data_IF_504521114841
#
_entry.id   IF_504521114841
#
_cell.length_a   1.000
_cell.length_b   1.000
_cell.length_c   1.000
_cell.angle_alpha   90.00
_cell.angle_beta   90.00
_cell.angle_gamma   90.00
#
_symmetry.space_group_name_H-M   'P 1'
#
loop_
_entity.id
_entity.type
_entity.pdbx_description
1 polymer ?
#
# COMPACT_ATOMS: atom_id res chain seq x y z
N UNK A 1 40.06 -5.63 33.05
CA UNK A 1 39.29 -4.36 33.27
C UNK A 1 39.34 -3.70 31.75
N UNK A 2 40.27 -3.61 31.51
CA UNK A 2 40.74 -2.94 30.02
C UNK A 2 40.46 -3.76 29.03
N UNK A 3 41.19 -5.19 29.01
CA UNK A 3 40.59 -6.14 27.72
C UNK A 3 39.22 -6.39 27.60
N UNK A 4 38.60 -6.68 28.85
CA UNK A 4 36.91 -6.76 28.52
C UNK A 4 36.41 -5.48 27.57
N UNK A 5 36.86 -3.29 28.09
CA UNK A 5 36.55 -2.85 27.48
C UNK A 5 37.13 -2.31 25.77
N UNK A 6 37.91 -3.03 25.57
CA UNK A 6 38.09 -3.72 24.25
C UNK A 6 37.67 -4.47 23.49
N UNK A 7 37.77 -5.47 24.30
CA UNK A 7 37.35 -6.87 23.47
C UNK A 7 35.56 -6.07 23.19
N UNK A 8 34.69 -5.30 23.66
CA UNK A 8 33.52 -5.06 23.79
C UNK A 8 33.75 -3.93 22.23
N UNK A 9 34.36 -3.41 22.29
CA UNK A 9 34.91 -2.10 21.25
C UNK A 9 35.38 -2.81 20.13
N UNK A 10 36.08 -4.26 20.00
CA UNK A 10 36.40 -4.56 18.95
C UNK A 10 34.62 -5.38 17.87
N UNK A 11 34.07 -6.23 19.03
CA UNK A 11 33.03 -6.50 18.90
C UNK A 11 32.53 -5.41 17.79
N UNK A 12 31.46 -4.05 18.67
CA UNK A 12 31.03 -3.37 17.72
C UNK A 12 31.41 -3.07 16.23
N UNK A 13 32.89 -2.04 16.54
CA UNK A 13 33.65 -2.16 15.18
C UNK A 13 33.31 -3.85 14.18
N UNK A 14 33.60 -4.62 14.77
CA UNK A 14 33.12 -5.70 13.65
C UNK A 14 32.23 -6.13 12.61
N UNK A 15 30.62 -5.95 14.01
CA UNK A 15 29.59 -5.89 13.13
C UNK A 15 29.47 -4.23 12.47
N UNK A 16 29.88 -3.13 13.09
CA UNK A 16 29.87 -2.17 11.93
C UNK A 16 30.39 -2.22 10.94
N UNK A 17 31.52 -3.17 10.37
CA UNK A 17 32.28 -3.66 9.47
C UNK A 17 31.96 -4.03 9.01
N UNK A 18 30.79 -4.98 8.98
CA UNK A 18 29.85 -6.50 7.99
C UNK A 18 28.75 -5.37 7.81
N UNK A 19 28.15 -4.40 8.24
CA UNK A 19 26.66 -3.34 7.84
C UNK A 19 27.35 -2.75 6.93
N UNK A 20 28.72 -2.33 7.07
CA UNK A 20 29.33 -1.54 5.76
C UNK A 20 28.91 -1.95 4.31
N UNK A 21 28.76 -3.22 4.18
CA UNK A 21 29.11 -3.66 2.78
C UNK A 21 27.91 -4.68 2.62
N UNK A 22 27.07 -4.36 1.30
CA UNK A 22 25.61 -5.16 1.17
C UNK A 22 25.84 -6.66 1.34
N UNK A 23 27.03 -7.54 0.54
CA UNK A 23 26.75 -8.98 1.16
C UNK A 23 26.97 -10.00 2.63
N UNK A 24 27.98 -8.79 3.16
CA UNK A 24 28.15 -8.71 4.75
C UNK A 24 26.88 -8.13 5.36
N UNK A 25 26.08 -7.90 4.98
CA UNK A 25 25.41 -6.85 5.92
C UNK A 25 23.94 -7.93 6.57
N UNK A 26 23.84 -7.79 8.14
CA UNK A 26 22.97 -8.48 8.70
C UNK A 26 21.54 -7.72 8.90
N UNK A 27 21.72 -6.58 9.24
CA UNK A 27 20.46 -5.54 9.03
C UNK A 27 19.55 -5.46 7.90
N UNK A 28 18.59 -5.78 8.14
CA UNK A 28 17.64 -5.39 6.56
C UNK A 28 17.37 -3.77 6.55
N UNK A 29 17.83 -3.18 7.34
CA UNK A 29 17.93 -1.31 6.99
C UNK A 29 19.43 -1.05 6.38
N UNK A 30 20.04 -1.63 6.98
CA UNK A 30 21.88 -1.60 6.13
C UNK A 30 21.71 -1.85 4.50
N UNK A 31 21.28 -3.39 4.46
CA UNK A 31 21.09 -4.04 2.62
C UNK A 31 19.79 -3.09 1.74
N UNK A 32 18.84 -2.48 2.48
CA UNK A 32 18.14 -1.70 1.96
C UNK A 32 18.71 -0.77 1.87
N UNK A 33 19.21 0.43 2.38
CA UNK A 33 20.60 1.45 1.99
C UNK A 33 20.94 1.28 1.34
N UNK A 34 22.26 0.40 1.36
CA UNK A 34 23.20 -0.05 -0.30
C UNK A 34 22.33 -0.74 -1.59
N UNK A 35 21.18 -1.51 -1.44
CA UNK A 35 20.42 -1.47 -2.19
C UNK A 35 19.90 -0.45 -3.12
N UNK A 36 19.15 1.05 -2.11
CA UNK A 36 18.66 2.09 -2.11
C UNK A 36 19.99 3.32 -3.72
N UNK A 37 21.31 2.96 -3.41
CA UNK A 37 22.18 3.12 -4.12
C UNK A 37 22.55 2.56 -5.52
N UNK A 38 22.02 1.55 -5.88
CA UNK A 38 22.23 0.41 -6.71
C UNK A 38 21.01 0.78 -7.84
N UNK A 39 19.78 1.49 -7.17
CA UNK A 39 18.51 1.89 -7.54
C UNK A 39 17.83 0.48 -7.55
N UNK A 40 17.77 -0.37 -6.75
CA UNK A 40 16.96 -1.42 -6.42
C UNK A 40 16.25 -1.13 -5.15
N UNK A 41 14.88 -1.32 -5.21
CA UNK A 41 13.76 -1.17 -4.07
C UNK A 41 12.80 -2.31 -3.98
N UNK A 42 13.24 -2.80 -2.51
CA UNK A 42 12.26 -4.37 -2.65
C UNK A 42 11.06 -3.67 -2.32
N UNK A 43 9.89 -5.05 -2.79
CA UNK A 43 8.87 -4.76 -3.25
C UNK A 43 8.33 -4.32 -1.82
N UNK A 44 7.50 -3.85 -1.46
CA UNK A 44 6.31 -3.80 -0.20
C UNK A 44 5.21 -4.97 0.03
N UNK A 45 4.41 -4.54 1.15
CA UNK A 45 3.55 -5.60 0.87
C UNK A 45 2.54 -5.66 -0.22
N UNK A 46 2.09 -6.63 -0.53
CA UNK A 46 1.14 -6.58 -1.78
C UNK A 46 -0.42 -6.89 -1.28
N UNK A 47 -1.32 -6.40 -1.73
CA UNK A 47 -2.44 -6.87 -1.64
C UNK A 47 -3.22 -7.36 -1.78
N UNK A 48 -3.91 -8.39 -1.82
CA UNK A 48 -4.51 -9.80 -3.16
C UNK A 48 -5.60 -8.43 -3.72
N UNK A 49 -6.09 -8.75 -5.18
CA UNK A 49 -6.68 -8.49 -5.72
C UNK A 49 -7.51 -9.53 -6.39
N UNK A 50 -8.94 -9.20 -6.77
CA UNK A 50 -9.89 -10.08 -7.48
C UNK A 50 -11.15 -9.13 -8.16
N UNK A 51 -11.55 -10.06 -9.53
CA UNK A 51 -12.17 -9.33 -10.49
C UNK A 51 -13.21 -9.78 -10.51
N UNK A 52 -14.76 -8.78 -9.92
CA UNK A 52 -16.12 -9.33 -9.60
C UNK A 52 -16.65 -9.28 -10.79
N UNK A 53 -17.78 -10.27 -11.03
CA UNK A 53 -18.77 -10.19 -12.36
C UNK A 53 -20.08 -10.48 -11.49
N UNK A 54 -21.10 -9.42 -11.54
CA UNK A 54 -22.65 -9.54 -10.84
C UNK A 54 -23.11 -8.75 -11.25
N UNK A 55 -24.19 -8.76 -11.23
CA UNK A 55 -25.76 -8.68 -11.37
C UNK A 55 -26.56 -8.18 -10.01
N UNK A 56 -27.21 -6.70 -10.56
CA UNK A 56 -27.98 -6.15 -9.69
C UNK A 56 -29.22 -5.46 -9.90
N UNK A 57 -30.15 -5.55 -9.31
CA UNK A 57 -31.55 -5.12 -9.92
C UNK A 57 -32.51 -3.87 -8.97
N UNK A 58 -31.82 -2.86 -8.69
CA UNK A 58 -32.09 -1.80 -7.99
C UNK A 58 -33.98 -1.35 -8.16
N UNK A 59 -34.79 -1.30 -7.26
CA UNK A 59 -36.19 -0.84 -7.50
C UNK A 59 -36.04 1.10 -8.17
N UNK A 60 -36.95 1.32 -9.28
CA UNK A 60 -36.90 2.12 -9.71
C UNK A 60 -35.93 2.75 -11.03
N UNK A 61 -35.48 1.16 -11.57
CA UNK A 61 -35.11 1.96 -13.12
C UNK A 61 -34.55 2.83 -13.10
N UNK A 62 -33.05 3.41 -12.74
CA UNK A 62 -32.68 4.40 -12.93
C UNK A 62 -31.90 4.02 -14.30
N UNK A 63 -31.17 5.62 -15.17
CA UNK A 63 -30.18 4.77 -16.23
C UNK A 63 -29.12 4.28 -16.24
N UNK A 64 -28.48 4.42 -15.27
CA UNK A 64 -27.02 4.64 -14.69
C UNK A 64 -26.87 3.84 -13.36
N UNK A 65 -26.07 3.31 -12.56
CA UNK A 65 -25.65 3.26 -11.23
C UNK A 65 -23.81 3.34 -11.05
N UNK A 66 -23.72 3.69 -9.88
CA UNK A 66 -22.09 4.09 -9.90
C UNK A 66 -22.06 2.92 -8.67
N UNK A 67 -21.27 2.29 -8.65
CA UNK A 67 -20.07 1.72 -7.95
C UNK A 67 -19.37 2.58 -7.02
N UNK A 68 -19.29 2.81 -5.89
CA UNK A 68 -18.50 4.52 -5.50
C UNK A 68 -16.94 3.57 -5.34
N UNK A 69 -16.23 4.32 -5.34
CA UNK A 69 -14.63 4.06 -4.63
C UNK A 69 -15.24 3.79 -2.95
N UNK A 70 -14.03 2.75 -2.74
CA UNK A 70 -14.20 2.40 -1.43
C UNK A 70 -15.52 1.66 -0.76
N UNK A 71 -16.16 1.25 -1.49
CA UNK A 71 -17.39 0.37 -1.01
C UNK A 71 -16.39 -0.97 -0.85
N UNK A 72 -17.03 -1.65 0.35
CA UNK A 72 -16.30 -3.04 0.82
C UNK A 72 -17.57 -4.06 0.51
N UNK A 73 -16.68 -5.10 0.44
CA UNK A 73 -16.67 -6.42 0.41
C UNK A 73 -16.14 -7.16 1.26
N UNK A 74 -16.83 -8.18 2.05
CA UNK A 74 -16.13 -9.17 2.88
C UNK A 74 -16.55 -10.51 2.26
N UNK A 75 -15.55 -11.51 2.43
CA UNK A 75 -15.18 -13.36 1.85
C UNK A 75 -15.31 -13.77 3.21
N UNK A 76 -15.11 -14.56 3.58
CA UNK A 76 -15.16 -15.64 4.64
C UNK A 76 -14.38 -17.09 4.02
N UNK A 77 -12.89 -16.90 4.63
CA UNK A 77 -12.20 -18.52 4.12
C UNK A 77 -11.80 -19.25 5.34
N UNK A 78 -12.33 -20.80 5.40
CA UNK A 78 -12.33 -21.21 6.82
C UNK A 78 -12.36 -20.77 7.91
N UNK A 79 -13.50 -19.80 8.11
CA UNK A 79 -13.68 -18.69 9.33
C UNK A 79 -13.10 -17.87 9.29
N UNK A 80 -12.00 -17.34 9.08
CA UNK A 80 -11.54 -16.07 8.86
C UNK A 80 -12.23 -15.06 8.11
N UNK A 81 -12.74 -14.21 8.13
CA UNK A 81 -13.37 -12.54 7.49
C UNK A 81 -12.18 -12.09 7.04
N UNK A 82 -11.83 -11.65 5.40
CA UNK A 82 -11.17 -10.83 5.10
C UNK A 82 -12.44 -9.65 4.43
N UNK A 83 -11.17 -8.01 4.49
CA UNK A 83 -12.28 -7.36 3.84
C UNK A 83 -11.71 -6.89 2.57
N UNK A 84 -12.32 -6.56 1.37
CA UNK A 84 -11.92 -5.76 0.11
C UNK A 84 -12.72 -4.70 -0.38
N UNK A 85 -11.88 -3.75 -1.13
CA UNK A 85 -12.05 -2.26 -1.34
C UNK A 85 -12.20 -2.36 -2.55
N UNK A 86 -13.09 -1.59 -2.96
CA UNK A 86 -13.07 -0.94 -4.62
C UNK A 86 -12.25 0.27 -4.11
N UNK A 87 -10.64 0.46 -5.60
CA UNK A 87 -9.91 0.99 -5.95
C UNK A 87 -10.47 2.36 -6.64
N UNK A 88 -11.24 2.24 -7.30
CA UNK A 88 -11.58 2.71 -7.97
C UNK A 88 -13.28 3.01 -8.25
N UNK A 89 -14.15 4.43 -8.53
CA UNK A 89 -15.54 4.15 -9.15
C UNK A 89 -15.69 3.29 -10.64
N UNK A 90 -17.19 2.54 -10.36
CA UNK A 90 -17.35 1.92 -11.79
C UNK A 90 -18.63 2.54 -12.24
N UNK A 91 -19.34 3.24 -12.95
CA UNK A 91 -20.11 2.86 -13.77
C UNK A 91 -21.03 1.94 -14.59
N UNK A 92 -22.46 1.60 -13.86
CA UNK A 92 -22.99 0.46 -14.35
C UNK A 92 -24.15 0.93 -15.14
N UNK A 93 -23.71 0.69 -16.69
CA UNK A 93 -25.36 1.46 -17.43
C UNK A 93 -26.47 -0.02 -17.12
N UNK A 94 -27.79 0.81 -17.28
CA UNK A 94 -28.66 -0.39 -17.56
C UNK A 94 -28.86 -1.20 -18.26
N UNK A 95 -28.97 -2.70 -18.76
CA UNK A 95 -29.05 -3.48 -20.04
C UNK A 95 -30.24 -3.40 -20.73
N UNK A 96 -30.53 -3.46 -22.01
CA UNK A 96 -31.76 -3.15 -22.57
C UNK A 96 -32.69 -4.21 -22.20
N UNK A 97 -32.60 -5.36 -21.11
CA UNK A 97 -33.31 -6.55 -20.62
C UNK A 97 -33.89 -5.43 -19.03
N UNK A 98 -32.71 -4.43 -18.49
CA UNK A 98 -33.45 -4.09 -17.68
C UNK A 98 -32.89 -4.59 -16.52
N UNK A 99 -31.22 -5.33 -16.72
CA UNK A 99 -30.65 -5.62 -15.87
C UNK A 99 -29.60 -4.72 -15.70
N UNK A 100 -28.78 -4.46 -14.22
CA UNK A 100 -27.15 -4.12 -14.37
C UNK A 100 -26.42 -5.45 -14.17
N UNK A 101 -25.01 -4.77 -14.93
CA UNK A 101 -24.30 -5.91 -14.96
C UNK A 101 -23.10 -5.27 -15.01
N UNK A 102 -22.30 -5.53 -13.43
CA UNK A 102 -20.96 -5.18 -13.33
C UNK A 102 -19.83 -6.30 -13.61
N UNK A 103 -19.10 -5.60 -14.68
CA UNK A 103 -18.19 -6.94 -15.02
C UNK A 103 -16.46 -6.02 -14.72
N UNK A 104 -15.58 -7.21 -14.58
CA UNK A 104 -14.25 -6.68 -14.14
C UNK A 104 -14.06 -5.35 -12.98
N UNK A 105 -15.00 -6.09 -11.93
CA UNK A 105 -15.06 -4.72 -10.50
C UNK A 105 -13.74 -5.35 -10.24
N UNK A 106 -12.39 -4.65 -10.21
CA UNK A 106 -11.42 -4.94 -9.61
C UNK A 106 -11.73 -4.44 -7.53
N UNK A 107 -11.66 -5.74 -7.08
CA UNK A 107 -11.50 -5.33 -5.39
C UNK A 107 -10.29 -5.63 -4.92
N UNK A 108 -9.91 -4.66 -3.73
CA UNK A 108 -8.32 -4.90 -3.33
C UNK A 108 -8.45 -5.02 -1.68
N UNK A 109 -7.37 -5.76 -0.94
CA UNK A 109 -7.94 -6.68 0.13
C UNK A 109 -7.50 -5.39 0.50
N UNK A 110 -8.31 -4.57 2.09
CA UNK A 110 -7.72 -4.09 3.48
C UNK A 110 -8.55 -3.23 2.92
N UNK A 111 -8.61 -1.61 3.75
CA UNK A 111 -8.93 -0.38 3.77
C UNK A 111 -8.53 0.75 3.45
N UNK A 112 -9.21 1.74 2.28
CA UNK A 112 -8.05 2.91 1.73
C UNK A 112 -8.54 3.88 3.03
N UNK A 113 -6.77 4.47 3.20
CA UNK A 113 -6.44 5.23 3.98
C UNK A 113 -5.89 6.39 3.25
N UNK A 114 -6.32 7.88 3.66
CA UNK A 114 -6.54 9.25 2.96
C UNK A 114 -5.21 9.83 4.20
N UNK A 115 -3.95 10.43 3.86
CA UNK A 115 -3.32 11.27 4.58
C UNK A 115 -3.06 12.67 3.82
N UNK A 116 -3.36 13.82 4.66
CA UNK A 116 -2.68 15.49 4.00
C UNK A 116 -2.07 15.67 4.42
N UNK A 117 -0.81 16.59 4.12
CA UNK A 117 -0.07 17.24 4.43
C UNK A 117 0.13 18.83 4.03
N UNK A 118 0.38 19.55 4.71
CA UNK A 118 0.29 21.12 4.51
C UNK A 118 1.85 20.90 3.83
N UNK A 119 1.98 21.80 2.41
CA UNK A 119 3.01 21.94 1.97
C UNK A 119 3.42 23.28 1.99
N UNK A 120 5.07 23.80 2.63
CA UNK A 120 5.05 25.13 2.64
C UNK A 120 6.22 25.81 2.00
N UNK A 121 6.24 26.36 1.33
CA UNK A 121 7.65 26.43 0.74
C UNK A 121 8.64 26.69 1.03
N UNK A 122 8.41 27.93 2.09
CA UNK A 122 9.49 28.03 3.80
C UNK A 122 10.81 27.14 3.32
N UNK A 123 10.38 25.48 3.52
CA UNK A 123 11.59 24.64 4.34
C UNK A 123 11.35 23.45 3.16
N UNK A 124 12.46 23.76 2.03
CA UNK A 124 13.06 22.93 1.12
C UNK A 124 13.21 21.19 1.15
N UNK A 125 13.34 21.30 2.19
CA UNK A 125 13.88 20.10 3.22
C UNK A 125 12.98 19.31 3.92
N UNK A 126 11.56 19.87 3.50
CA UNK A 126 10.35 19.03 3.95
C UNK A 126 9.96 17.73 3.60
N UNK A 127 9.94 16.78 4.35
CA UNK A 127 9.89 14.88 4.33
C UNK A 127 8.26 15.05 4.31
N UNK A 128 7.46 14.15 4.00
CA UNK A 128 6.40 13.92 4.22
C UNK A 128 6.44 12.13 4.27
N UNK A 129 5.95 11.63 5.14
CA UNK A 129 6.32 10.04 5.81
C UNK A 129 5.01 9.56 6.02
N UNK A 130 4.65 8.26 5.24
CA UNK A 130 3.77 7.91 5.33
C UNK A 130 3.82 6.54 6.69
N UNK A 131 2.86 6.80 7.56
CA UNK A 131 3.06 6.59 8.89
C UNK A 131 2.36 5.09 8.81
N UNK A 132 2.44 4.33 8.07
CA UNK A 132 2.20 3.32 8.32
C UNK A 132 3.16 2.13 7.30
N UNK A 133 3.63 1.12 7.53
CA UNK A 133 5.25 -0.01 7.19
C UNK A 133 4.24 -0.35 6.42
N UNK A 134 2.61 -0.86 6.71
CA UNK A 134 2.55 -2.36 6.09
C UNK A 134 1.42 -1.72 4.60
N UNK A 135 1.71 -0.43 4.06
CA UNK A 135 0.90 -0.66 2.87
C UNK A 135 1.47 -0.99 1.52
N UNK A 136 0.32 -1.18 1.02
CA UNK A 136 0.77 -1.57 -0.97
C UNK A 136 1.12 -0.39 -1.27
N UNK A 137 2.59 -0.17 -1.90
CA UNK A 137 3.18 0.63 -2.40
C UNK A 137 2.56 0.98 -4.13
N UNK A 138 2.02 0.41 -4.57
CA UNK A 138 1.26 0.72 -6.10
C UNK A 138 -0.20 0.92 -6.02
N UNK A 139 -1.01 0.83 -4.77
CA UNK A 139 -1.99 1.69 -4.83
C UNK A 139 -1.94 2.89 -4.29
N UNK A 140 -0.73 3.34 -3.75
CA UNK A 140 -0.39 4.96 -3.57
C UNK A 140 -0.94 6.03 -4.75
N UNK A 141 -2.13 6.50 -4.32
CA UNK A 141 -2.17 7.91 -5.50
C UNK A 141 -2.08 9.29 -4.79
N UNK A 142 -1.13 9.84 -5.61
CA UNK A 142 -0.60 11.17 -4.59
C UNK A 142 -1.74 12.22 -5.56
N UNK A 143 -2.67 13.35 -4.56
CA UNK A 143 -3.41 14.28 -5.34
C UNK A 143 -2.97 15.69 -4.93
N UNK A 144 -2.23 16.63 -5.82
CA UNK A 144 -1.86 17.92 -4.96
C UNK A 144 -2.64 18.97 -4.99
N UNK A 145 -3.46 19.84 -4.73
CA UNK A 145 -4.39 20.91 -4.60
C UNK A 145 -3.76 22.43 -4.07
N UNK A 146 -4.14 23.09 -4.86
CA UNK A 146 -3.84 24.47 -4.40
C UNK A 146 -5.54 24.59 -3.74
N UNK A 147 -5.24 25.15 -2.76
CA UNK A 147 -6.02 26.02 -2.00
C UNK A 147 -6.71 27.49 -2.98
#
# INVERSE_FOLDING_TARGET
MLAYNTHYMGYYANMLANEMFLDSSSLRESILSHARHLNVMPTSRRAAKAYLNFSFTPPGSPTSLIIDKNTQFTTSIDGIKYSFTTVKATTVLRSPSGTYIATDVEIVEGKLMQKSYAVTTANALQRYVIPNGNIDTTTITVKVQTS
#
